data_IF_734435451072
#
_entry.id   IF_734435451072
#
_cell.length_a   1.000
_cell.length_b   1.000
_cell.length_c   1.000
_cell.angle_alpha   90.00
_cell.angle_beta   90.00
_cell.angle_gamma   90.00
#
_symmetry.space_group_name_H-M   'P 1'
#
loop_
_entity.id
_entity.type
_entity.pdbx_description
1 polymer ?
#
# COMPACT_ATOMS: atom_id res chain seq x y z
N UNK A 1 12.98 -11.43 14.75
CA UNK A 1 11.58 -12.52 14.89
C UNK A 1 10.78 -11.27 13.64
N UNK A 2 9.92 -12.27 12.86
CA UNK A 2 8.60 -11.69 11.88
C UNK A 2 7.70 -11.78 13.07
N UNK A 3 6.78 -10.78 13.14
CA UNK A 3 5.49 -10.66 14.30
C UNK A 3 4.44 -11.79 13.75
N UNK A 4 3.64 -11.90 15.09
CA UNK A 4 2.61 -13.45 14.79
C UNK A 4 1.43 -12.78 13.86
N UNK A 5 1.92 -11.98 13.83
CA UNK A 5 0.20 -11.54 13.20
C UNK A 5 0.81 -10.35 11.60
N UNK A 6 0.37 -10.67 10.74
CA UNK A 6 0.34 -9.80 9.12
C UNK A 6 -0.70 -9.07 9.36
N UNK A 7 -0.85 -7.33 8.93
CA UNK A 7 -1.57 -6.77 8.69
C UNK A 7 -2.09 -6.42 7.29
N UNK A 8 -3.23 -6.58 6.77
CA UNK A 8 -3.73 -6.61 5.46
C UNK A 8 -4.03 -5.05 5.04
N UNK A 9 -3.75 -4.59 4.36
CA UNK A 9 -4.20 -2.71 3.73
C UNK A 9 -4.20 -2.62 2.77
N UNK A 10 -5.18 -2.27 2.12
CA UNK A 10 -4.75 -1.61 0.53
C UNK A 10 -4.26 -0.27 0.22
N UNK A 11 -3.64 0.05 -0.94
CA UNK A 11 -3.11 1.32 -1.41
C UNK A 11 -4.26 2.16 -1.23
N UNK A 12 -5.26 2.05 -1.50
CA UNK A 12 -6.45 2.99 -1.20
C UNK A 12 -6.61 3.30 0.23
N UNK A 13 -6.75 2.34 1.09
CA UNK A 13 -6.95 2.64 2.75
C UNK A 13 -5.65 3.55 2.96
N UNK A 14 -4.08 3.16 2.38
CA UNK A 14 -3.23 3.90 2.39
C UNK A 14 -3.40 5.50 2.60
N UNK A 15 -3.61 6.03 1.35
CA UNK A 15 -3.87 6.80 0.56
C UNK A 15 -4.72 8.26 1.50
N UNK A 16 -6.03 6.86 1.75
CA UNK A 16 -7.00 8.04 2.67
C UNK A 16 -6.35 7.93 4.11
N UNK A 17 -5.72 7.24 5.28
CA UNK A 17 -4.82 6.90 5.83
C UNK A 17 -3.82 8.69 5.75
N UNK A 18 -2.83 8.46 5.41
CA UNK A 18 -1.74 9.21 5.18
C UNK A 18 -2.03 10.42 3.80
N UNK A 19 -3.31 11.10 3.03
CA UNK A 19 -3.17 11.89 1.84
C UNK A 19 -2.09 12.89 1.51
N UNK A 20 -1.57 13.35 2.47
CA UNK A 20 -0.70 14.38 2.37
C UNK A 20 1.11 13.71 2.47
N UNK A 21 1.22 12.09 2.22
CA UNK A 21 2.64 11.25 1.87
C UNK A 21 2.52 10.60 0.54
N UNK A 22 3.63 11.03 0.34
CA UNK A 22 3.84 9.98 -1.24
C UNK A 22 4.06 8.85 -0.56
N UNK A 23 3.60 7.72 -1.70
CA UNK A 23 3.43 6.12 -1.39
C UNK A 23 4.61 5.24 -0.65
N UNK A 24 5.80 5.68 -0.58
CA UNK A 24 6.92 5.01 0.04
C UNK A 24 6.84 5.82 1.47
N UNK A 25 6.46 6.67 1.78
CA UNK A 25 5.82 7.35 3.24
C UNK A 25 5.07 6.71 4.02
N UNK A 26 3.73 6.11 3.27
CA UNK A 26 2.62 5.45 3.63
C UNK A 26 2.94 4.27 4.15
N UNK A 27 3.67 3.62 3.41
CA UNK A 27 4.30 1.79 3.47
C UNK A 27 5.29 2.25 4.84
N UNK A 28 6.03 3.24 4.74
CA UNK A 28 6.75 3.43 6.08
C UNK A 28 6.11 3.50 7.15
N UNK A 29 4.79 4.37 7.48
CA UNK A 29 4.19 5.08 8.61
C UNK A 29 3.48 3.62 8.67
N UNK A 30 2.69 3.02 8.03
CA UNK A 30 1.70 1.73 8.23
C UNK A 30 2.79 0.38 8.43
N UNK A 31 4.00 0.33 8.32
CA UNK A 31 4.72 -0.82 8.82
C UNK A 31 5.40 -0.33 9.95
N UNK A 32 5.87 1.14 10.11
CA UNK A 32 5.82 1.35 11.79
C UNK A 32 5.11 1.08 12.61
N UNK A 33 3.83 1.23 12.46
CA UNK A 33 2.56 0.95 12.97
C UNK A 33 2.44 -0.32 13.55
N UNK A 34 2.28 -1.46 12.05
CA UNK A 34 1.83 -2.61 12.46
C UNK A 34 3.20 -3.90 12.36
N UNK A 35 4.40 -3.73 12.19
CA UNK A 35 5.34 -3.94 11.84
C UNK A 35 5.56 -5.12 10.72
N UNK A 36 4.73 -5.59 10.41
CA UNK A 36 4.54 -6.33 9.34
C UNK A 36 2.74 -6.59 8.19
N UNK A 37 3.25 -5.98 7.18
CA UNK A 37 2.08 -5.86 6.58
C UNK A 37 1.86 -6.35 5.09
N UNK A 38 0.57 -6.49 4.82
CA UNK A 38 0.38 -7.18 3.24
C UNK A 38 -0.13 -5.96 2.24
N UNK A 39 0.44 -5.73 1.49
CA UNK A 39 -0.17 -4.32 0.97
C UNK A 39 -0.89 -4.73 -0.20
N UNK A 40 -2.23 -4.39 -0.91
CA UNK A 40 -2.97 -5.25 -1.91
C UNK A 40 -3.53 -4.10 -2.83
N UNK A 41 -3.80 -4.69 -3.97
CA UNK A 41 -4.57 -3.45 -5.33
C UNK A 41 -3.84 -2.33 -5.68
N UNK A 42 -2.33 -3.19 -5.56
CA UNK A 42 -1.12 -2.05 -6.22
C UNK A 42 -1.55 -2.04 -7.86
N UNK A 43 -1.13 -0.91 -8.48
CA UNK A 43 -1.44 -0.94 -9.94
C UNK A 43 -2.72 -0.29 -10.62
N UNK A 44 -3.07 -0.09 -9.43
CA UNK A 44 -4.95 1.05 -10.28
C UNK A 44 -4.19 1.98 -9.99
N UNK A 45 -5.10 2.71 -10.62
CA UNK A 45 -5.28 4.70 -10.26
C UNK A 45 -5.98 4.69 -8.77
N UNK A 46 -5.77 5.09 -7.93
CA UNK A 46 -6.27 5.79 -6.64
C UNK A 46 -7.23 6.98 -6.86
N UNK A 47 -8.33 7.44 -6.05
CA UNK A 47 -8.82 8.16 -5.90
C UNK A 47 -8.25 9.54 -6.05
N UNK A 48 -6.92 9.44 -6.14
CA UNK A 48 -6.41 11.22 -6.72
C UNK A 48 -6.06 10.55 -8.25
N UNK A 49 -6.73 9.91 -8.88
CA UNK A 49 -5.87 9.65 -9.95
C UNK A 49 -4.61 9.06 -10.29
N UNK A 50 -3.64 9.05 -9.02
CA UNK A 50 -2.21 8.82 -9.13
C UNK A 50 -1.88 7.01 -8.78
N UNK A 51 -1.24 5.98 -9.66
CA UNK A 51 -0.56 5.12 -9.11
C UNK A 51 -0.43 5.18 -7.64
N UNK A 52 -0.31 3.89 -6.88
CA UNK A 52 0.75 3.94 -5.83
C UNK A 52 2.14 3.24 -6.30
N UNK A 53 2.11 2.19 -6.86
CA UNK A 53 3.66 1.85 -7.60
C UNK A 53 2.86 1.01 -8.81
N UNK A 54 3.94 0.85 -9.64
CA UNK A 54 4.23 0.33 -10.95
C UNK A 54 3.98 -1.22 -11.06
N UNK A 55 2.95 -1.88 -11.67
CA UNK A 55 2.79 -3.23 -11.89
C UNK A 55 2.69 -3.60 -13.06
N UNK A 56 3.36 -5.13 -13.77
CA UNK A 56 3.00 -5.04 -15.07
C UNK A 56 1.71 -5.92 -15.43
N UNK A 57 0.80 -5.19 -16.21
CA UNK A 57 -0.70 -5.38 -16.47
C UNK A 57 -0.21 -6.97 -17.44
N UNK A 58 0.65 -7.38 -17.70
CA UNK A 58 0.24 -9.05 -18.73
C UNK A 58 0.54 -9.73 -17.90
N UNK A 59 0.81 -10.01 -16.21
CA UNK A 59 0.55 -10.94 -15.22
C UNK A 59 -0.02 -10.44 -13.76
N UNK A 60 0.10 -9.43 -13.75
CA UNK A 60 -0.58 -8.82 -12.26
C UNK A 60 -2.00 -8.43 -12.83
N UNK A 61 -3.15 -9.31 -12.09
CA UNK A 61 -4.76 -9.07 -12.25
C UNK A 61 -4.64 -8.24 -10.89
N UNK A 62 -4.37 -6.83 -10.79
CA UNK A 62 -4.27 -6.23 -9.83
C UNK A 62 -5.34 -5.52 -9.36
#
# INVERSE_FOLDING_TARGET
MLPEHIHFVTTQELLDQYPDKNPSEREQLVCEKYKAVFVMQVGKKLSNNQVHDGRSPDYDDW
#
